data_IF_711821833577
#
_entry.id   IF_711821833577
#
_cell.length_a   1.000
_cell.length_b   1.000
_cell.length_c   1.000
_cell.angle_alpha   90.00
_cell.angle_beta   90.00
_cell.angle_gamma   90.00
#
_symmetry.space_group_name_H-M   'P 1'
#
loop_
_entity.id
_entity.type
_entity.pdbx_description
1 polymer ?
#
# COMPACT_ATOMS: atom_id res chain seq x y z
N UNK A 1 -36.70 16.66 -29.78
CA UNK A 1 -36.34 15.81 -28.59
C UNK A 1 -35.21 14.81 -28.44
N UNK A 2 -33.72 15.54 -28.76
CA UNK A 2 -32.27 14.19 -28.66
C UNK A 2 -32.85 13.26 -27.90
N UNK A 3 -32.72 12.23 -27.22
CA UNK A 3 -32.50 11.33 -26.66
C UNK A 3 -31.04 11.56 -26.11
N UNK A 4 -30.88 11.22 -25.29
CA UNK A 4 -29.35 11.15 -24.63
C UNK A 4 -28.80 9.59 -24.84
N UNK A 5 -28.10 8.94 -25.27
CA UNK A 5 -27.50 7.79 -25.32
C UNK A 5 -26.75 7.27 -23.50
N UNK A 6 -27.88 6.68 -22.99
CA UNK A 6 -26.78 6.53 -21.34
C UNK A 6 -25.15 6.00 -21.61
N UNK A 7 -24.49 6.06 -20.70
CA UNK A 7 -22.99 5.88 -21.05
C UNK A 7 -23.09 3.97 -21.26
N UNK A 8 -22.35 3.85 -21.84
CA UNK A 8 -22.21 2.10 -21.99
C UNK A 8 -21.46 1.75 -20.06
N UNK A 9 -21.80 0.38 -19.60
CA UNK A 9 -21.12 0.46 -18.11
C UNK A 9 -19.73 -0.10 -18.82
N UNK A 10 -18.71 0.52 -18.52
CA UNK A 10 -17.80 -0.32 -18.56
C UNK A 10 -17.38 -1.60 -17.74
N UNK A 11 -16.64 -2.78 -18.40
CA UNK A 11 -16.55 -3.52 -17.79
C UNK A 11 -15.55 -3.84 -16.51
N UNK A 12 -16.10 -4.19 -15.36
CA UNK A 12 -15.14 -3.60 -14.13
C UNK A 12 -14.93 -4.90 -14.15
N UNK A 13 -13.24 -5.57 -14.81
CA UNK A 13 -12.79 -6.60 -14.58
C UNK A 13 -12.19 -6.61 -13.39
N UNK A 14 -12.70 -7.95 -12.62
CA UNK A 14 -12.25 -8.00 -11.66
C UNK A 14 -11.21 -8.68 -11.32
N UNK A 15 -10.08 -8.64 -11.33
CA UNK A 15 -8.99 -9.47 -11.38
C UNK A 15 -8.43 -10.24 -10.07
N UNK A 16 -8.96 -10.90 -10.48
CA UNK A 16 -8.39 -12.69 -9.08
C UNK A 16 -7.13 -12.87 -9.45
N UNK A 17 -6.15 -11.72 -8.51
CA UNK A 17 -4.57 -12.61 -8.54
C UNK A 17 -4.65 -13.51 -7.19
N UNK A 18 -3.59 -15.01 -8.02
CA UNK A 18 -3.23 -15.68 -6.67
C UNK A 18 -1.92 -14.87 -6.17
N UNK A 19 -1.91 -14.70 -4.54
CA UNK A 19 -0.42 -14.34 -4.31
C UNK A 19 0.05 -15.44 -4.11
N UNK A 20 -0.29 -16.37 -3.95
CA UNK A 20 0.94 -18.02 -3.84
C UNK A 20 2.21 -17.49 -4.74
N UNK A 21 1.36 -17.55 -6.24
CA UNK A 21 2.26 -17.40 -7.75
C UNK A 21 2.93 -16.09 -8.12
N UNK A 22 2.41 -14.99 -7.63
CA UNK A 22 2.51 -13.90 -8.10
C UNK A 22 3.14 -12.90 -6.85
N UNK A 23 4.64 -13.03 -7.26
CA UNK A 23 5.66 -12.22 -5.96
C UNK A 23 5.11 -10.60 -6.37
N UNK A 24 4.85 -9.69 -5.62
CA UNK A 24 4.24 -7.88 -5.49
C UNK A 24 5.91 -7.71 -5.38
N UNK A 25 5.78 -6.78 -6.72
CA UNK A 25 7.28 -6.45 -6.54
C UNK A 25 7.24 -4.21 -6.06
N UNK A 26 5.87 -4.12 -5.80
CA UNK A 26 5.66 -2.68 -5.66
C UNK A 26 4.62 -2.67 -4.61
N UNK A 27 4.58 -1.78 -3.96
CA UNK A 27 3.18 -1.19 -2.34
C UNK A 27 3.07 0.55 -3.51
N UNK A 28 1.57 0.25 -3.76
CA UNK A 28 0.69 1.62 -4.40
C UNK A 28 0.77 3.32 -3.07
N UNK A 29 0.62 1.94 -1.63
CA UNK A 29 -0.22 2.45 -0.35
C UNK A 29 0.11 1.33 0.66
N UNK A 30 0.44 2.10 1.85
CA UNK A 30 0.72 1.52 3.56
C UNK A 30 -0.39 2.36 4.14
N UNK A 31 -1.16 1.55 4.45
CA UNK A 31 -2.30 2.07 5.63
C UNK A 31 -1.87 0.89 7.14
N UNK A 32 -1.82 1.88 8.06
CA UNK A 32 -1.10 1.69 9.48
C UNK A 32 -2.48 1.97 10.28
N UNK A 33 -3.14 0.77 11.10
CA UNK A 33 -3.84 0.66 11.92
C UNK A 33 -3.07 0.90 13.17
N UNK A 34 -3.52 1.50 14.45
CA UNK A 34 -3.29 1.25 15.23
C UNK A 34 -4.07 0.89 16.86
N UNK A 35 -3.94 0.09 17.23
CA UNK A 35 -4.74 -0.31 18.51
C UNK A 35 -4.20 -0.20 19.88
N UNK A 36 -4.85 -0.50 20.90
CA UNK A 36 -4.40 -0.93 22.38
C UNK A 36 -3.52 -1.35 22.71
N UNK A 37 -2.89 -2.54 21.60
CA UNK A 37 -2.25 -3.68 21.67
C UNK A 37 -1.31 -3.66 21.14
N UNK A 38 -1.39 -3.16 20.04
CA UNK A 38 -0.19 -2.84 19.01
C UNK A 38 -0.63 -2.16 17.55
N UNK A 39 -0.12 -2.51 16.44
CA UNK A 39 0.12 -1.75 15.70
C UNK A 39 -0.09 -2.68 14.20
N UNK A 40 -0.74 -2.58 13.06
CA UNK A 40 -0.84 -3.25 11.60
C UNK A 40 -0.49 -1.99 10.64
N UNK A 41 0.33 -2.48 10.01
CA UNK A 41 0.79 -1.86 8.51
C UNK A 41 0.25 -3.49 7.49
N UNK A 42 -0.74 -2.64 6.93
CA UNK A 42 -1.24 -2.96 5.48
C UNK A 42 -0.68 -2.86 4.28
N UNK A 43 0.43 -3.34 3.70
CA UNK A 43 0.65 -3.00 2.63
C UNK A 43 0.02 -3.30 1.42
N UNK A 44 -0.72 -2.51 0.63
CA UNK A 44 -1.46 -2.28 -0.37
C UNK A 44 -1.16 -2.60 -1.59
N UNK A 45 -1.75 -2.98 -2.88
CA UNK A 45 -1.34 -2.68 -3.84
C UNK A 45 -2.73 -2.72 -4.99
N UNK A 46 -2.95 -1.69 -5.59
CA UNK A 46 -3.95 -1.64 -7.32
C UNK A 46 -3.34 -2.70 -8.13
N UNK A 47 -4.45 -3.07 -8.68
CA UNK A 47 -4.13 -4.36 -9.50
C UNK A 47 -4.89 -4.35 -11.19
N UNK A 48 -3.87 -3.66 -11.50
CA UNK A 48 -4.12 -2.96 -12.92
C UNK A 48 -4.88 -1.88 -13.27
N UNK A 49 -5.14 -1.85 -14.18
CA UNK A 49 -6.34 -0.38 -14.80
C UNK A 49 -7.72 -0.64 -13.79
N UNK A 50 -7.97 -1.80 -12.71
CA UNK A 50 -8.96 -1.66 -12.39
C UNK A 50 -8.71 -0.75 -11.07
N UNK A 51 -10.02 -0.40 -10.67
CA UNK A 51 -10.07 0.22 -8.79
C UNK A 51 -9.69 -0.62 -7.90
N UNK A 52 -9.17 -1.42 -8.10
CA UNK A 52 -9.59 -3.00 -6.55
C UNK A 52 -8.08 -2.87 -6.19
N UNK A 53 -8.62 -2.06 -4.61
CA UNK A 53 -7.10 -2.05 -4.32
C UNK A 53 -6.98 -3.42 -3.54
N UNK A 54 -5.95 -4.04 -3.23
CA UNK A 54 -5.98 -5.50 -2.50
C UNK A 54 -4.69 -5.49 -1.43
N UNK A 55 -4.77 -5.95 -0.31
CA UNK A 55 -3.86 -5.93 0.79
C UNK A 55 -3.26 -7.37 0.26
N UNK A 56 -1.91 -6.73 0.27
CA UNK A 56 -0.56 -8.16 0.20
C UNK A 56 0.14 -8.64 1.02
N UNK A 57 0.72 -7.75 1.77
CA UNK A 57 0.66 -8.65 2.84
C UNK A 57 0.54 -7.43 4.48
N UNK A 58 0.29 -8.05 5.61
CA UNK A 58 0.40 -7.38 6.98
C UNK A 58 1.05 -7.55 7.62
N UNK A 59 1.90 -6.62 8.44
CA UNK A 59 2.99 -7.15 9.19
C UNK A 59 2.29 -6.21 10.81
N UNK A 60 1.72 -7.24 11.61
CA UNK A 60 1.72 -7.08 12.89
C UNK A 60 2.71 -6.89 14.08
N UNK A 61 2.70 -5.66 14.48
CA UNK A 61 3.81 -5.31 15.77
C UNK A 61 3.06 -4.74 16.99
N UNK A 62 3.98 -5.12 17.85
CA UNK A 62 3.48 -4.48 19.46
C UNK A 62 4.63 -3.15 19.29
N UNK A 63 3.16 -2.75 20.12
CA UNK A 63 3.65 -1.02 20.49
C UNK A 63 5.41 -0.79 20.47
N UNK A 64 5.77 -1.23 21.37
CA UNK A 64 7.33 -0.93 21.62
C UNK A 64 8.15 -1.70 20.33
N UNK A 65 7.95 -2.20 19.27
CA UNK A 65 8.69 -2.63 18.04
C UNK A 65 7.78 -1.68 17.27
N UNK A 66 7.16 -1.46 16.65
CA UNK A 66 6.41 -0.08 16.22
C UNK A 66 7.18 0.91 16.76
N UNK A 67 7.27 1.05 17.61
CA UNK A 67 8.39 2.73 18.02
C UNK A 67 9.81 2.55 17.62
N UNK A 68 10.29 1.34 17.74
CA UNK A 68 12.08 0.84 17.17
C UNK A 68 11.82 1.01 15.81
N UNK A 69 10.93 0.50 15.45
CA UNK A 69 10.81 0.63 13.84
C UNK A 69 10.65 1.87 13.42
N UNK A 70 9.86 2.56 13.74
CA UNK A 70 9.31 4.12 13.18
C UNK A 70 11.29 4.87 13.92
N UNK A 71 11.59 5.01 14.13
CA UNK A 71 12.83 5.25 15.06
C UNK A 71 13.92 5.04 14.14
N UNK A 72 14.45 3.57 13.87
CA UNK A 72 15.12 3.25 12.94
C UNK A 72 14.96 3.56 11.12
N UNK A 73 13.69 3.50 10.66
CA UNK A 73 12.82 4.07 9.75
C UNK A 73 13.68 5.88 9.55
N UNK A 74 13.15 6.71 10.13
CA UNK A 74 13.59 8.01 11.16
C UNK A 74 15.04 8.10 10.49
N UNK A 75 15.92 7.21 11.05
CA UNK A 75 17.59 7.93 11.05
C UNK A 75 18.00 7.06 9.60
N UNK A 76 17.78 6.20 9.38
CA UNK A 76 17.91 5.60 8.06
C UNK A 76 17.68 6.26 6.79
N UNK A 77 16.36 7.49 6.57
CA UNK A 77 15.67 8.35 6.23
C UNK A 77 16.57 9.59 6.14
N UNK A 78 17.17 10.05 7.20
CA UNK A 78 17.81 10.78 7.20
C UNK A 78 19.65 10.49 6.72
N UNK A 79 19.78 9.42 7.05
CA UNK A 79 21.20 9.15 6.31
C UNK A 79 21.08 9.02 4.94
N UNK A 80 20.22 8.98 3.97
CA UNK A 80 20.00 9.07 3.00
C UNK A 80 19.88 10.28 2.35
N UNK A 81 19.27 11.38 2.71
CA UNK A 81 18.84 12.72 2.65
C UNK A 81 20.01 13.71 3.02
N UNK A 82 20.73 13.14 3.68
CA UNK A 82 22.03 13.99 3.95
C UNK A 82 23.36 14.02 3.34
N UNK A 83 23.23 12.48 2.38
CA UNK A 83 23.83 12.15 1.16
C UNK A 83 24.18 12.96 0.00
N UNK A 84 22.89 13.54 -0.19
CA UNK A 84 22.07 14.02 -1.42
C UNK A 84 21.91 15.74 -1.55
N UNK A 85 22.73 16.71 -0.15
CA UNK A 85 23.21 17.50 -0.19
C UNK A 85 24.87 18.08 -0.36
N UNK A 86 25.49 17.64 -1.39
CA UNK A 86 26.67 17.64 -1.54
C UNK A 86 26.50 16.84 -3.17
N UNK A 87 25.36 17.62 -4.32
CA UNK A 87 26.10 17.33 -5.42
C UNK A 87 25.24 18.49 -6.35
#
# INVERSE_FOLDING_TARGET
MTKSIPPKPTPQISVSVNLDNTPIYYTDNVQITTNPDGVVLDIIQRLGNSNQARIVSRIGMSREHAKKFSQELSRLLALTETGRKKA
#
